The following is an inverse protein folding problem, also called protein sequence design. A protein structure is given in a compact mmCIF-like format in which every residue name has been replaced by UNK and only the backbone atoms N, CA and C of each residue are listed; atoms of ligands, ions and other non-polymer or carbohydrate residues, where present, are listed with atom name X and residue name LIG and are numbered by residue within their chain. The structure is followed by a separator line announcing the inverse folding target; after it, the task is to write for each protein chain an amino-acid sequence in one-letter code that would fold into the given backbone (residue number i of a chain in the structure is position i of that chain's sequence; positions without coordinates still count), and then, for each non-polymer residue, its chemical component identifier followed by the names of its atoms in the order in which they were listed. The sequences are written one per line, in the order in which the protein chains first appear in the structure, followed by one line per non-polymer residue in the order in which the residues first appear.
data_IF_077546437070
#
_entry.id   IF_077546437070
#
_cell.length_a   1.000
_cell.length_b   1.000
_cell.length_c   1.000
_cell.angle_alpha   90.00
_cell.angle_beta   90.00
_cell.angle_gamma   90.00
#
_symmetry.space_group_name_H-M   'P 1'
#
loop_
_entity.id
_entity.type
_entity.pdbx_description
1 polymer ?
#
# COMPACT_ATOMS: atom_id res chain seq x y z
N UNK A 1 -12.96 -22.62 35.40
CA UNK A 1 -12.67 -22.62 34.37
C UNK A 1 -11.54 -22.26 33.49
N UNK A 2 -10.66 -22.86 33.08
CA UNK A 2 -9.86 -22.07 32.41
C UNK A 2 -10.53 -21.91 30.61
N UNK A 3 -10.30 -20.25 30.54
CA UNK A 3 -11.02 -20.16 29.19
C UNK A 3 -9.93 -20.79 28.33
N UNK A 4 -10.74 -21.35 27.05
CA UNK A 4 -10.44 -22.21 25.87
C UNK A 4 -10.18 -21.71 24.96
N UNK A 5 -10.89 -20.30 24.58
CA UNK A 5 -11.10 -19.76 23.37
C UNK A 5 -9.46 -19.15 22.83
N UNK A 6 -9.41 -19.33 21.29
CA UNK A 6 -7.95 -19.08 21.04
C UNK A 6 -7.68 -18.04 21.35
N UNK A 7 -6.12 -17.44 21.55
CA UNK A 7 -5.75 -15.88 21.90
C UNK A 7 -5.47 -15.31 20.58
N UNK A 8 -5.88 -14.33 20.71
CA UNK A 8 -5.38 -13.42 19.22
C UNK A 8 -4.85 -12.13 19.91
N UNK A 9 -3.57 -12.11 19.04
CA UNK A 9 -3.17 -10.64 18.96
C UNK A 9 -3.37 -9.43 17.89
N UNK A 10 -3.72 -8.56 18.45
CA UNK A 10 -4.01 -7.40 17.63
C UNK A 10 -2.69 -6.54 17.39
N UNK A 11 -2.00 -5.97 16.86
CA UNK A 11 -1.25 -5.28 16.62
C UNK A 11 -1.00 -3.85 17.05
N UNK A 12 -2.18 -3.27 16.44
CA UNK A 12 -2.23 -1.51 16.81
C UNK A 12 -3.59 -1.20 16.89
N UNK A 13 -4.45 -0.51 17.47
CA UNK A 13 -5.33 0.16 17.09
C UNK A 13 -6.23 -0.13 16.03
N UNK A 14 -7.63 -0.88 15.90
CA UNK A 14 -8.26 -0.98 14.42
C UNK A 14 -9.59 -0.43 14.52
N UNK A 15 -10.60 -0.52 14.11
CA UNK A 15 -11.93 0.62 14.53
C UNK A 15 -12.42 -1.25 14.83
N UNK A 16 -13.46 -0.18 15.96
CA UNK A 16 -13.72 -1.27 17.13
C UNK A 16 -14.88 -1.97 16.58
N UNK A 17 -16.08 -1.42 15.91
CA UNK A 17 -16.70 -1.90 15.24
C UNK A 17 -16.49 -3.00 14.30
N UNK A 18 -15.54 -3.26 13.75
CA UNK A 18 -14.78 -4.04 12.62
C UNK A 18 -14.86 -5.48 13.54
N UNK A 19 -14.09 -5.47 14.55
CA UNK A 19 -13.00 -6.56 15.66
C UNK A 19 -14.18 -6.80 16.78
N UNK A 20 -15.19 -6.14 16.94
CA UNK A 20 -15.80 -6.22 18.31
C UNK A 20 -16.48 -7.61 18.05
N UNK A 21 -16.69 -8.19 16.72
CA UNK A 21 -17.08 -9.53 16.29
C UNK A 21 -16.64 -10.87 17.33
N UNK A 22 -15.33 -10.21 17.34
CA UNK A 22 -14.10 -10.93 17.67
C UNK A 22 -14.24 -11.23 18.95
N UNK A 23 -14.92 -10.66 20.10
CA UNK A 23 -14.68 -10.72 21.64
C UNK A 23 -15.29 -11.79 22.33
N UNK A 24 -16.25 -11.93 21.91
CA UNK A 24 -17.20 -13.55 22.45
C UNK A 24 -16.62 -14.90 21.54
N UNK A 25 -15.94 -14.59 20.47
CA UNK A 25 -14.67 -15.84 20.20
C UNK A 25 -13.79 -16.11 20.42
N UNK A 26 -12.94 -14.94 20.67
CA UNK A 26 -11.46 -15.43 20.89
C UNK A 26 -11.21 -14.50 22.27
N UNK A 27 -9.90 -14.93 23.08
CA UNK A 27 -9.08 -14.29 24.01
C UNK A 27 -8.51 -12.84 23.19
N UNK A 28 -9.26 -11.68 22.71
CA UNK A 28 -8.62 -10.42 22.26
C UNK A 28 -7.56 -10.17 23.14
N UNK A 29 -5.90 -9.85 22.88
CA UNK A 29 -5.08 -8.61 22.87
C UNK A 29 -4.48 -7.87 22.16
N UNK A 30 -4.95 -6.51 22.71
CA UNK A 30 -5.10 -5.59 21.65
C UNK A 30 -4.73 -4.37 22.52
N UNK A 31 -3.87 -3.19 21.74
CA UNK A 31 -3.29 -2.27 22.35
C UNK A 31 -4.50 -1.26 22.04
N UNK A 32 -4.56 -0.16 22.90
CA UNK A 32 -5.44 1.33 22.69
C UNK A 32 -4.67 2.31 22.30
N UNK A 33 -3.44 1.70 21.94
CA UNK A 33 -1.83 3.27 21.32
C UNK A 33 -1.57 2.59 20.48
N UNK A 34 -1.29 3.37 19.05
CA UNK A 34 -0.01 3.62 18.07
C UNK A 34 0.99 2.72 18.73
N UNK A 35 1.58 1.83 19.02
CA UNK A 35 2.78 1.25 19.04
C UNK A 35 3.87 0.78 18.16
N UNK A 36 5.45 1.16 18.33
CA UNK A 36 6.01 0.68 17.16
C UNK A 36 7.01 -0.76 18.13
N UNK A 37 6.54 -1.60 17.52
CA UNK A 37 7.58 -2.81 18.12
C UNK A 37 8.35 -3.16 17.49
N UNK A 38 9.09 -3.82 18.43
CA UNK A 38 10.11 -4.32 18.56
C UNK A 38 10.49 -6.04 17.75
N UNK A 39 11.44 -5.86 16.72
CA UNK A 39 11.37 -7.70 16.51
C UNK A 39 11.19 -8.61 17.62
N UNK A 40 11.92 -8.47 18.68
CA UNK A 40 11.95 -9.01 19.73
C UNK A 40 10.43 -9.44 20.87
N UNK A 41 9.89 -7.89 20.77
CA UNK A 41 8.50 -7.70 21.27
C UNK A 41 7.69 -9.12 19.88
N UNK A 42 7.49 -8.07 18.78
CA UNK A 42 6.65 -8.89 18.28
C UNK A 42 6.79 -10.24 18.31
N UNK A 43 8.05 -11.45 18.43
CA UNK A 43 8.19 -12.48 18.39
C UNK A 43 7.53 -13.03 19.18
N UNK A 44 7.91 -12.70 20.82
CA UNK A 44 7.33 -12.40 21.93
C UNK A 44 5.68 -12.51 22.19
N UNK A 45 4.95 -11.53 21.49
CA UNK A 45 3.61 -11.87 21.18
C UNK A 45 2.70 -12.79 20.43
N UNK A 46 3.52 -12.88 19.25
CA UNK A 46 3.81 -14.65 18.31
C UNK A 46 3.46 -15.56 18.73
N UNK A 47 4.74 -15.66 20.19
CA UNK A 47 4.63 -16.86 20.37
C UNK A 47 3.61 -17.51 21.62
N UNK A 48 2.81 -16.51 21.81
CA UNK A 48 1.68 -16.85 23.11
C UNK A 48 0.39 -16.89 22.03
N UNK A 49 0.09 -15.93 20.85
CA UNK A 49 -1.01 -16.56 20.19
C UNK A 49 -1.25 -17.73 19.18
N UNK A 50 -2.37 -17.62 18.79
CA UNK A 50 -3.08 -18.67 17.80
C UNK A 50 -3.17 -18.07 16.90
N UNK A 51 -3.64 -16.71 16.72
CA UNK A 51 -3.73 -16.12 15.43
C UNK A 51 -3.58 -14.54 15.74
N UNK A 52 -3.28 -13.75 14.65
CA UNK A 52 -2.85 -12.82 14.72
C UNK A 52 -2.76 -11.56 13.61
N UNK A 53 -3.61 -10.59 13.97
CA UNK A 53 -4.35 -9.36 13.23
C UNK A 53 -3.03 -8.06 12.85
N UNK A 54 -2.19 -8.01 11.85
CA UNK A 54 -1.51 -7.31 12.10
C UNK A 54 -1.35 -6.14 10.89
N UNK A 55 -0.78 -4.95 11.01
CA UNK A 55 -0.72 -3.98 9.75
C UNK A 55 0.80 -4.05 8.78
N UNK A 56 1.15 -2.95 8.25
CA UNK A 56 2.02 -2.52 7.27
C UNK A 56 3.69 -2.51 8.24
N UNK A 57 3.06 -2.07 9.70
CA UNK A 57 4.24 -1.84 10.44
C UNK A 57 4.75 -2.96 10.84
N UNK A 58 4.04 -4.26 11.15
CA UNK A 58 4.82 -4.90 11.79
C UNK A 58 5.44 -5.96 10.69
N UNK A 59 7.05 -6.29 10.85
CA UNK A 59 7.54 -7.07 10.19
C UNK A 59 7.55 -8.34 10.18
N UNK A 60 7.11 -9.42 9.54
CA UNK A 60 7.09 -11.26 10.52
C UNK A 60 8.50 -11.77 9.07
N UNK A 61 9.24 -12.41 9.55
CA UNK A 61 9.69 -13.30 9.01
C UNK A 61 10.24 -14.71 9.75
N UNK A 62 10.92 -14.73 9.28
CA UNK A 62 11.60 -17.08 10.09
C UNK A 62 11.64 -16.56 12.06
N UNK A 63 12.12 -15.20 11.78
CA UNK A 63 13.16 -15.22 13.14
C UNK A 63 11.92 -14.71 14.04
N UNK A 64 10.81 -14.02 13.79
CA UNK A 64 9.54 -13.82 14.81
C UNK A 64 8.60 -15.34 15.06
N UNK A 65 8.71 -15.81 14.40
CA UNK A 65 7.62 -16.89 13.92
C UNK A 65 8.37 -18.47 14.64
N UNK A 66 10.00 -18.43 14.62
CA UNK A 66 10.51 -19.35 15.13
C UNK A 66 10.18 -20.26 16.72
N UNK A 67 9.74 -19.47 17.69
CA UNK A 67 8.94 -19.48 18.98
C UNK A 67 7.12 -19.76 18.57
N UNK A 68 6.92 -19.83 17.74
CA UNK A 68 5.47 -19.28 17.47
C UNK A 68 4.94 -20.99 17.14
N UNK A 69 4.84 -22.12 18.11
CA UNK A 69 4.59 -22.95 17.68
C UNK A 69 2.81 -23.58 17.50
N UNK A 70 1.80 -22.77 18.65
CA UNK A 70 0.67 -22.60 17.98
C UNK A 70 0.08 -21.76 17.17
N UNK A 71 0.84 -20.92 16.56
CA UNK A 71 0.20 -19.55 15.64
C UNK A 71 -0.38 -20.64 14.34
N UNK A 72 -1.15 -20.52 13.82
CA UNK A 72 -1.93 -21.02 13.39
C UNK A 72 -2.51 -19.86 11.37
N UNK A 73 -2.30 -18.71 11.77
CA UNK A 73 -2.67 -17.62 10.71
C UNK A 73 -2.07 -16.53 11.69
N UNK A 74 -1.83 -15.63 10.17
CA UNK A 74 -1.90 -14.20 10.57
C UNK A 74 -2.69 -13.40 9.86
N UNK A 75 -3.41 -12.21 9.53
CA UNK A 75 -3.90 -11.47 8.91
C UNK A 75 -3.81 -9.95 9.05
N UNK A 76 -2.92 -9.83 7.71
CA UNK A 76 -2.89 -8.44 7.45
C UNK A 76 -3.60 -7.75 6.73
N UNK A 77 -3.59 -6.41 7.60
CA UNK A 77 -4.52 -5.75 7.04
C UNK A 77 -3.87 -4.47 6.54
N UNK A 78 -4.19 -4.86 5.07
CA UNK A 78 -3.47 -4.09 3.84
C UNK A 78 -3.51 -5.09 2.46
N UNK A 79 -3.30 -4.42 1.21
CA UNK A 79 -2.89 -5.24 -0.19
C UNK A 79 -1.60 -5.88 -0.09
N UNK A 80 -0.85 -4.60 0.39
CA UNK A 80 0.88 -5.28 -0.27
C UNK A 80 0.86 -5.72 1.15
N UNK A 81 1.71 -6.94 1.29
CA UNK A 81 2.12 -7.55 2.23
C UNK A 81 3.73 -7.96 1.96
N UNK A 82 4.43 -7.09 1.87
CA UNK A 82 6.09 -7.35 1.84
C UNK A 82 6.54 -6.80 2.73
N UNK A 83 5.88 -6.60 3.96
CA UNK A 83 6.14 -7.13 5.43
C UNK A 83 5.89 -8.57 6.24
N UNK A 84 5.58 -9.29 5.43
CA UNK A 84 5.30 -10.67 5.57
C UNK A 84 6.79 -11.52 4.44
N UNK A 85 7.33 -12.63 5.18
CA UNK A 85 7.71 -13.72 4.44
C UNK A 85 7.30 -14.75 4.28
N UNK A 86 6.38 -14.67 3.59
CA UNK A 86 5.59 -15.78 3.03
C UNK A 86 6.16 -17.03 3.20
N UNK A 87 6.97 -17.03 2.40
CA UNK A 87 8.19 -18.66 2.61
C UNK A 87 8.26 -19.22 4.16
N UNK A 88 8.90 -18.31 4.70
CA UNK A 88 9.04 -18.59 6.47
C UNK A 88 7.47 -19.32 6.85
N UNK A 89 6.50 -18.37 6.52
CA UNK A 89 5.12 -18.27 7.35
C UNK A 89 4.51 -19.93 6.89
N UNK A 90 4.74 -19.96 5.05
CA UNK A 90 4.42 -21.26 4.76
C UNK A 90 5.38 -22.38 5.22
N UNK A 91 6.78 -22.21 5.25
CA UNK A 91 7.25 -23.92 5.95
C UNK A 91 6.68 -24.08 7.38
N UNK A 92 6.57 -22.66 8.37
CA UNK A 92 6.32 -22.92 9.62
C UNK A 92 4.61 -23.59 10.09
N UNK A 93 3.57 -24.08 8.27
CA UNK A 93 2.09 -23.92 8.64
C UNK A 93 1.72 -22.76 9.19
N UNK A 94 1.91 -21.49 8.72
CA UNK A 94 1.24 -20.41 9.25
C UNK A 94 0.47 -19.65 8.32
N UNK A 95 -0.95 -19.60 8.39
CA UNK A 95 -2.17 -19.11 7.02
C UNK A 95 -1.44 -17.39 7.26
N UNK A 96 -1.06 -16.67 6.27
CA UNK A 96 -1.21 -15.49 6.23
C UNK A 96 -2.55 -15.06 4.79
N UNK A 97 -2.63 -14.30 5.32
CA UNK A 97 -3.66 -13.13 4.59
C UNK A 97 -3.37 -11.70 4.01
N UNK A 98 -3.93 -10.92 3.25
CA UNK A 98 -4.19 -9.84 2.90
C UNK A 98 -5.27 -9.09 2.59
N UNK A 99 -5.78 -8.26 2.50
CA UNK A 99 -6.62 -7.15 2.04
C UNK A 99 -7.34 -6.77 0.90
N UNK A 100 -7.37 -7.47 -0.05
CA UNK A 100 -7.37 -7.48 -1.80
C UNK A 100 -9.06 -6.63 -1.98
N UNK A 101 -9.37 -6.14 -2.96
CA UNK A 101 -10.21 -5.41 -3.80
C UNK A 101 -11.16 -3.92 -2.81
N UNK A 102 -11.07 -4.39 -1.53
CA UNK A 102 -12.09 -3.25 -0.49
C UNK A 102 -11.37 -2.08 -0.60
N UNK A 103 -10.11 -2.05 -0.81
CA UNK A 103 -9.41 -0.49 -0.91
C UNK A 103 -9.30 0.33 -2.32
N UNK A 104 -9.25 -0.71 -3.61
CA UNK A 104 -8.88 -0.48 -4.87
C UNK A 104 -9.27 1.41 -5.26
N UNK A 105 -10.74 1.26 -5.09
CA UNK A 105 -11.39 2.52 -5.28
C UNK A 105 -10.90 3.87 -4.66
N UNK A 106 -10.70 3.93 -2.96
CA UNK A 106 -10.51 4.43 -1.89
C UNK A 106 -9.08 5.25 -2.65
N UNK A 107 -7.80 3.87 -3.21
CA UNK A 107 -6.73 4.47 -2.80
C UNK A 107 -6.59 5.06 -4.67
N UNK A 108 -7.50 4.91 -5.68
CA UNK A 108 -7.43 5.21 -6.74
C UNK A 108 -7.76 6.67 -6.51
N UNK A 109 -8.61 6.76 -5.70
CA UNK A 109 -8.90 8.30 -5.43
C UNK A 109 -8.25 8.84 -4.72
N UNK A 110 -7.52 8.57 -4.03
CA UNK A 110 -6.03 9.40 -3.99
C UNK A 110 -5.00 9.59 -4.86
N UNK A 111 -4.72 8.41 -5.05
CA UNK A 111 -3.55 8.52 -6.67
C UNK A 111 -4.04 10.15 -7.18
N UNK A 112 -4.98 9.83 -7.53
CA UNK A 112 -5.69 11.22 -8.34
C UNK A 112 -5.78 12.15 -7.47
N UNK A 113 -6.50 12.29 -6.58
CA UNK A 113 -6.34 13.41 -5.68
C UNK A 113 -4.82 13.83 -5.34
N UNK A 114 -3.93 13.09 -5.05
CA UNK A 114 -2.52 12.89 -4.95
C UNK A 114 -1.66 13.75 -6.24
N UNK A 115 -1.99 13.45 -7.38
CA UNK A 115 -1.91 13.96 -8.98
C UNK A 115 -2.08 15.26 -9.15
N UNK A 116 -3.56 15.51 -9.15
CA UNK A 116 -4.49 17.13 -9.00
C UNK A 116 -3.96 18.06 -8.07
N UNK A 117 -3.61 17.73 -6.79
CA UNK A 117 -2.66 18.34 -5.79
C UNK A 117 -1.33 18.82 -6.39
N UNK A 118 -0.51 17.92 -6.26
CA UNK A 118 0.96 18.20 -7.33
C UNK A 118 0.67 18.95 -8.80
N UNK A 119 -0.16 18.82 -9.58
CA UNK A 119 -0.14 19.38 -10.70
C UNK A 119 -0.41 20.38 -10.91
N UNK A 120 -1.47 20.99 -10.15
CA UNK A 120 -1.84 22.28 -9.31
C UNK A 120 -1.31 23.42 -8.47
N UNK A 121 -0.59 22.45 -7.95
CA UNK A 121 0.31 23.12 -6.51
C UNK A 121 -0.73 23.59 -5.08
N UNK A 122 -1.25 22.83 -5.23
CA UNK A 122 -2.56 23.09 -3.61
C UNK A 122 -1.73 23.39 -2.28
N UNK A 123 -1.37 22.34 -2.19
CA UNK A 123 -0.70 22.66 -1.01
C UNK A 123 0.32 23.41 -0.91
N UNK A 124 0.75 23.88 -1.88
CA UNK A 124 2.37 25.06 -1.96
C UNK A 124 1.10 26.44 -1.82
N UNK A 125 -0.11 26.46 -2.90
CA UNK A 125 -0.78 27.77 -2.78
C UNK A 125 -1.53 27.61 -1.54
N UNK A 126 -1.88 26.46 -0.78
CA UNK A 126 -2.49 26.94 0.77
C UNK A 126 -1.35 27.19 1.37
N UNK A 127 -0.40 26.62 1.45
CA UNK A 127 0.84 27.18 2.48
C UNK A 127 1.18 28.66 2.21
N UNK A 128 1.57 29.07 1.35
CA UNK A 128 1.55 30.72 0.80
C UNK A 128 0.36 31.43 1.22
N UNK A 129 -0.90 30.91 1.27
CA UNK A 129 -1.95 31.87 1.59
C UNK A 129 -2.24 32.05 3.07
N UNK A 130 -1.95 31.08 3.93
CA UNK A 130 -2.22 31.07 5.30
C UNK A 130 -0.81 31.89 6.05
N UNK A 131 0.29 31.24 5.01
CA UNK A 131 1.33 32.44 5.49
C UNK A 131 1.51 34.10 5.15
N UNK A 132 0.19 34.40 4.65
CA UNK A 132 -0.40 35.78 4.27
C UNK A 132 0.79 36.73 3.09
N UNK A 133 1.10 35.90 2.33
CA UNK A 133 1.54 36.26 1.01
C UNK A 133 1.03 36.58 0.17
N UNK A 134 -0.29 36.35 -0.14
CA UNK A 134 -1.44 36.72 -0.99
C UNK A 134 -1.78 38.53 -0.97
N UNK A 135 -1.08 39.74 -1.61
CA UNK A 135 -1.34 40.73 -1.98
C UNK A 135 -2.29 41.04 -2.50
N UNK A 136 -2.15 40.46 -3.78
CA UNK A 136 -3.28 40.82 -4.98
C UNK A 136 -3.47 39.75 -5.99
N UNK A 137 -4.43 39.80 -6.49
CA UNK A 137 -4.50 38.88 -8.09
C UNK A 137 -3.57 39.18 -8.73
N UNK A 138 -2.72 38.00 -9.63
CA UNK A 138 -1.78 38.05 -10.54
C UNK A 138 -2.17 37.01 -11.70
N UNK A 139 -2.14 37.30 -13.06
CA UNK A 139 -2.09 35.96 -13.81
C UNK A 139 -1.06 34.69 -13.52
N UNK A 140 0.43 35.62 -13.03
CA UNK A 140 1.85 34.63 -12.59
C UNK A 140 1.45 33.87 -11.85
N UNK A 141 0.21 33.84 -10.79
CA UNK A 141 0.66 33.44 -9.26
C UNK A 141 0.21 32.08 -9.72
N UNK A 142 1.02 31.21 -8.99
CA UNK A 142 0.95 30.01 -8.64
C UNK A 142 0.49 29.04 -10.56
N UNK A 143 1.44 29.59 -11.12
CA UNK A 143 0.65 28.65 -12.47
C UNK A 143 1.21 27.12 -12.28
N UNK A 144 0.11 26.31 -12.29
CA UNK A 144 0.17 24.58 -12.75
C UNK A 144 0.34 24.20 -13.64
N UNK A 145 0.20 22.35 -14.02
CA UNK A 145 0.45 22.01 -15.14
C UNK A 145 -1.15 21.51 -15.52
N UNK A 146 -1.96 21.24 -16.75
CA UNK A 146 -2.80 20.76 -17.16
C UNK A 146 -2.61 19.55 -17.06
N UNK A 147 -4.20 18.86 -16.58
CA UNK A 147 -4.46 17.33 -16.51
C UNK A 147 -5.51 17.01 -17.27
N UNK A 148 -6.10 17.92 -17.94
CA UNK A 148 -7.12 17.44 -19.01
C UNK A 148 -6.41 17.37 -20.22
N UNK A 149 -6.55 16.51 -20.98
CA UNK A 149 -5.80 16.06 -22.01
C UNK A 149 -4.62 15.61 -22.14
N UNK A 150 -3.54 16.03 -20.93
CA UNK A 150 -2.44 15.08 -20.84
C UNK A 150 -2.16 13.80 -20.95
N UNK A 151 -1.19 13.51 -20.54
CA UNK A 151 0.06 12.13 -21.08
C UNK A 151 -0.27 12.04 -19.63
N UNK A 152 -0.95 10.78 -18.72
CA UNK A 152 -0.98 10.01 -17.65
C UNK A 152 0.41 8.90 -18.14
N UNK A 153 0.65 8.63 -17.44
CA UNK A 153 1.74 7.48 -17.45
C UNK A 153 1.47 6.49 -16.09
N UNK A 154 1.28 5.71 -15.92
CA UNK A 154 0.87 4.06 -15.23
C UNK A 154 2.44 3.21 -15.26
N UNK A 155 3.00 3.47 -13.84
CA UNK A 155 3.74 2.44 -13.45
C UNK A 155 2.92 1.16 -12.58
N UNK A 156 2.45 0.03 -12.99
CA UNK A 156 1.57 -0.79 -12.55
C UNK A 156 0.61 -0.76 -12.74
N UNK A 157 -0.25 -1.47 -13.82
CA UNK A 157 -1.79 -1.73 -14.37
C UNK A 157 -2.29 -2.64 -13.59
N UNK A 158 -2.56 -2.72 -12.17
CA UNK A 158 -3.18 -3.67 -11.44
C UNK A 158 -4.44 -3.28 -11.04
N UNK A 159 -5.21 -3.46 -10.41
CA UNK A 159 -6.78 -3.08 -9.78
C UNK A 159 -6.90 -1.33 -9.28
N UNK A 160 -6.02 -1.08 -8.55
CA UNK A 160 -5.80 0.14 -8.23
C UNK A 160 -5.43 0.73 -9.56
N UNK A 161 -4.24 0.65 -10.61
CA UNK A 161 -3.78 1.68 -11.26
C UNK A 161 -4.69 1.61 -12.55
N UNK A 162 -5.52 0.23 -12.69
CA UNK A 162 -7.02 0.43 -13.64
C UNK A 162 -7.99 1.35 -12.87
N UNK A 163 -8.17 1.59 -11.86
CA UNK A 163 -9.09 2.18 -11.24
C UNK A 163 -8.88 4.14 -11.13
N UNK A 164 -7.14 3.89 -11.61
CA UNK A 164 -6.77 5.44 -11.59
C UNK A 164 -6.82 5.78 -13.32
N UNK A 165 -6.88 4.78 -14.15
CA UNK A 165 -6.46 4.67 -15.36
C UNK A 165 -7.83 5.15 -16.07
N UNK A 166 -9.27 4.59 -15.85
CA UNK A 166 -10.62 4.92 -15.47
C UNK A 166 -10.86 6.52 -15.41
N UNK A 167 -10.64 7.03 -14.24
CA UNK A 167 -10.36 8.52 -13.77
C UNK A 167 -9.84 9.17 -14.43
N UNK A 168 -8.43 9.02 -15.06
CA UNK A 168 -7.53 10.24 -16.11
C UNK A 168 -8.02 9.85 -17.53
N UNK A 169 -8.94 8.59 -18.13
CA UNK A 169 -9.08 8.45 -19.54
C UNK A 169 -10.63 8.83 -20.03
N UNK A 170 -11.73 8.66 -18.79
CA UNK A 170 -12.92 8.93 -18.95
C UNK A 170 -13.34 9.93 -18.08
N UNK A 171 -12.81 10.61 -17.04
CA UNK A 171 -13.23 11.80 -16.04
C UNK A 171 -12.32 12.83 -16.87
N UNK A 172 -11.27 12.95 -17.36
CA UNK A 172 -10.40 14.32 -17.73
C UNK A 172 -9.68 13.86 -19.24
N UNK A 173 -10.14 12.77 -20.01
CA UNK A 173 -10.32 12.82 -21.35
C UNK A 173 -8.70 12.56 -21.37
N UNK A 174 -7.79 12.08 -20.71
CA UNK A 174 -6.37 11.85 -20.60
C UNK A 174 -5.54 10.97 -21.50
N UNK A 175 -4.34 11.02 -21.92
CA UNK A 175 -3.93 9.56 -22.84
C UNK A 175 -3.49 8.76 -21.64
N UNK A 176 -3.82 7.87 -21.83
CA UNK A 176 -3.22 6.88 -21.03
C UNK A 176 -2.16 6.01 -21.18
N UNK A 177 -1.32 5.82 -20.87
CA UNK A 177 -0.23 4.93 -21.06
C UNK A 177 0.67 3.96 -19.90
N UNK A 178 0.73 2.87 -20.30
CA UNK A 178 0.67 2.19 -18.64
C UNK A 178 2.37 1.20 -19.08
N UNK A 179 2.89 0.99 -17.79
CA UNK A 179 3.94 -0.13 -18.51
C UNK A 179 3.87 -1.25 -17.45
N UNK A 180 3.78 -2.62 -17.64
CA UNK A 180 3.52 -3.63 -16.40
C UNK A 180 4.73 -5.14 -17.33
N UNK A 181 5.15 -5.91 -16.35
CA UNK A 181 6.11 -6.89 -16.97
C UNK A 181 5.31 -7.67 -17.69
N UNK A 182 3.87 -8.07 -17.78
CA UNK A 182 3.59 -8.29 -19.03
C UNK A 182 2.27 -7.32 -19.23
N UNK A 183 1.94 -7.13 -20.89
CA UNK A 183 0.90 -6.51 -20.90
C UNK A 183 -0.44 -7.04 -20.19
N UNK A 184 -1.80 -6.13 -20.62
CA UNK A 184 -2.89 -6.75 -20.23
C UNK A 184 -3.66 -7.50 -21.33
N UNK A 185 -4.59 -7.85 -21.07
CA UNK A 185 -5.43 -8.67 -22.23
C UNK A 185 -6.08 -7.00 -23.09
N UNK A 186 -5.94 -7.20 -24.23
CA UNK A 186 -6.92 -5.66 -25.33
C UNK A 186 -8.29 -5.25 -24.91
N UNK A 187 -9.17 -6.40 -24.12
CA UNK A 187 -10.45 -6.00 -23.32
C UNK A 187 -10.41 -5.25 -21.99
N UNK A 188 -9.79 -5.46 -21.71
CA UNK A 188 -9.15 -4.90 -20.07
C UNK A 188 -8.50 -3.46 -20.76
N UNK A 189 -7.76 -3.36 -21.69
CA UNK A 189 -6.90 -2.17 -21.90
C UNK A 189 -8.16 -0.66 -22.49
N UNK A 190 -9.11 -1.76 -23.49
CA UNK A 190 -10.03 -0.98 -24.45
C UNK A 190 -11.38 -0.16 -23.07
N UNK A 191 -11.30 -1.21 -22.03
CA UNK A 191 -12.06 -1.18 -20.92
C UNK A 191 -11.78 0.49 -20.13
N UNK A 192 -10.67 0.55 -19.65
CA UNK A 192 -9.72 1.53 -18.91
C UNK A 192 -9.20 2.58 -19.73
N UNK A 193 -9.43 2.20 -20.81
CA UNK A 193 -8.99 3.76 -22.19
C UNK A 193 -7.54 3.79 -22.11
N UNK A 194 -6.25 2.97 -22.01
CA UNK A 194 -4.72 2.71 -21.94
C UNK A 194 -4.29 1.85 -22.72
N UNK A 195 -3.00 2.25 -23.05
CA UNK A 195 -2.17 1.74 -23.94
C UNK A 195 -0.65 1.51 -23.55
N UNK A 196 -0.74 0.20 -23.53
CA UNK A 196 0.90 -0.46 -23.23
C UNK A 196 1.87 0.07 -23.63
N UNK A 197 3.37 0.24 -22.76
CA UNK A 197 4.33 0.93 -23.71
C UNK A 197 5.70 0.06 -22.82
N UNK A 198 6.72 0.13 -23.49
CA UNK A 198 7.79 0.07 -22.73
C UNK A 198 8.03 1.42 -21.95
N UNK A 199 8.73 0.91 -20.53
CA UNK A 199 9.36 1.70 -19.61
C UNK A 199 9.79 3.05 -19.78
N UNK A 200 11.10 2.86 -20.94
CA UNK A 200 11.42 4.46 -21.61
C UNK A 200 10.55 5.09 -21.89
N UNK A 201 9.73 4.48 -22.66
CA UNK A 201 8.75 5.60 -24.03
C UNK A 201 7.66 6.19 -22.64
N UNK A 202 6.92 4.76 -21.30
CA UNK A 202 6.44 5.84 -20.59
C UNK A 202 6.52 6.97 -19.81
N UNK A 203 8.61 6.93 -19.48
CA UNK A 203 8.90 7.55 -18.48
C UNK A 203 8.89 8.99 -19.52
N UNK A 204 9.42 8.96 -20.86
CA UNK A 204 9.71 10.25 -21.64
C UNK A 204 8.62 10.71 -22.26
N UNK A 205 7.06 10.29 -22.35
CA UNK A 205 5.98 10.63 -22.83
C UNK A 205 5.16 11.33 -21.56
N UNK A 206 5.11 10.50 -20.50
CA UNK A 206 4.35 11.01 -19.49
C UNK A 206 4.79 12.35 -18.75
N UNK A 207 3.51 13.40 -18.66
CA UNK A 207 3.39 14.44 -18.28
C UNK A 207 2.87 14.22 -16.55
N UNK A 208 2.25 13.40 -16.41
CA UNK A 208 2.09 12.72 -14.71
C UNK A 208 2.20 11.33 -14.94
N UNK A 209 3.23 10.80 -13.82
CA UNK A 209 3.51 9.41 -13.93
C UNK A 209 3.47 8.94 -12.47
N UNK A 210 2.28 8.20 -12.52
CA UNK A 210 1.82 7.39 -11.04
C UNK A 210 2.48 6.11 -11.11
N UNK A 211 2.73 5.72 -9.60
CA UNK A 211 3.69 4.72 -9.39
C UNK A 211 2.28 4.05 -8.85
N UNK A 212 2.23 2.65 -8.91
CA UNK A 212 1.31 2.00 -7.75
C UNK A 212 1.19 0.11 -8.09
N UNK A 213 2.34 -0.19 -8.47
CA UNK A 213 3.35 -1.50 -8.66
C UNK A 213 3.56 -2.15 -6.89
N UNK A 214 3.89 -3.64 -7.00
CA UNK A 214 4.06 -3.80 -5.68
C UNK A 214 5.48 -4.08 -5.62
N UNK A 215 5.98 -2.88 -4.74
CA UNK A 215 7.93 -3.66 -4.07
C UNK A 215 8.35 -4.71 -3.86
N UNK A 216 9.40 -5.20 -4.93
CA UNK A 216 10.18 -6.09 -4.54
C UNK A 216 11.47 -5.54 -4.80
N UNK A 217 12.60 -6.63 -4.37
CA UNK A 217 14.16 -6.15 -4.45
C UNK A 217 14.47 -5.76 -6.13
N UNK A 218 13.57 -6.21 -6.67
CA UNK A 218 14.23 -5.97 -8.31
C UNK A 218 13.72 -4.64 -8.89
N UNK A 219 13.01 -4.33 -8.02
CA UNK A 219 12.22 -2.80 -8.15
C UNK A 219 12.67 -2.14 -7.48
N UNK A 220 13.45 -2.06 -6.58
CA UNK A 220 13.94 -1.23 -5.39
C UNK A 220 14.97 -0.02 -6.12
N UNK A 221 14.50 0.99 -6.21
CA UNK A 221 15.12 2.47 -6.77
C UNK A 221 14.77 2.53 -8.28
N UNK A 222 13.52 2.07 -8.81
CA UNK A 222 13.30 1.62 -9.92
C UNK A 222 13.51 2.83 -10.78
N UNK A 223 12.99 3.74 -10.11
CA UNK A 223 13.14 5.58 -9.96
C UNK A 223 14.15 5.95 -9.70
N UNK A 224 15.13 6.03 -9.87
CA UNK A 224 16.80 6.60 -9.92
C UNK A 224 17.02 7.60 -10.96
N UNK A 225 18.29 8.03 -10.83
CA UNK A 225 18.68 9.40 -11.16
C UNK A 225 18.36 9.16 -13.29
N UNK A 226 18.58 8.03 -13.46
CA UNK A 226 18.48 7.71 -14.65
C UNK A 226 17.58 7.69 -15.41
N UNK A 227 16.17 7.36 -14.05
CA UNK A 227 14.64 6.92 -14.53
C UNK A 227 14.41 8.93 -14.90
N UNK A 228 14.86 9.58 -13.82
CA UNK A 228 14.25 10.56 -13.38
C UNK A 228 14.75 11.91 -14.86
N UNK A 229 15.81 11.69 -15.36
CA UNK A 229 16.55 12.29 -15.78
C UNK A 229 15.81 12.06 -17.57
N UNK A 230 14.89 10.75 -17.79
CA UNK A 230 14.20 10.77 -19.25
C UNK A 230 13.08 11.10 -19.11
N UNK A 231 12.51 11.76 -17.97
CA UNK A 231 11.24 12.36 -17.98
C UNK A 231 10.94 13.86 -18.58
N UNK A 232 10.22 14.43 -18.63
CA UNK A 232 10.19 15.57 -19.39
C UNK A 232 10.23 17.07 -17.63
N UNK A 233 10.65 17.92 -18.19
CA UNK A 233 11.36 18.74 -17.13
C UNK A 233 9.93 19.24 -16.49
N UNK A 234 9.06 19.37 -17.08
CA UNK A 234 7.54 19.58 -16.39
C UNK A 234 6.76 18.55 -16.29
N UNK A 235 6.98 17.96 -16.02
CA UNK A 235 6.49 16.67 -15.35
C UNK A 235 6.16 16.62 -13.69
N UNK A 236 5.19 15.39 -13.36
CA UNK A 236 5.15 14.89 -12.04
C UNK A 236 5.12 14.33 -12.06
N UNK A 237 5.53 13.76 -10.58
CA UNK A 237 5.39 11.60 -10.74
C UNK A 237 4.85 12.17 -9.22
N UNK A 238 3.90 11.17 -8.85
CA UNK A 238 3.41 10.34 -7.84
C UNK A 238 3.42 9.08 -7.52
N UNK A 239 3.82 8.76 -6.16
CA UNK A 239 3.77 7.56 -5.60
C UNK A 239 3.16 7.28 -4.73
N UNK A 240 2.41 6.34 -4.82
CA UNK A 240 1.38 5.50 -3.60
C UNK A 240 1.47 4.26 -3.27
N UNK A 241 2.49 3.92 -4.06
CA UNK A 241 2.90 2.17 -3.72
C UNK A 241 3.84 1.94 -2.72
N UNK A 242 5.14 2.07 -2.79
CA UNK A 242 6.23 1.87 -1.42
C UNK A 242 7.19 3.26 -1.88
N UNK A 243 7.55 3.68 -1.07
CA UNK A 243 8.81 4.34 -0.88
C UNK A 243 9.79 4.09 -1.80
N UNK A 244 10.83 3.32 -1.61
CA UNK A 244 11.86 2.13 -1.94
C UNK A 244 11.86 1.89 -3.59
N UNK A 245 10.33 2.20 -4.03
CA UNK A 245 10.39 2.35 -5.42
C UNK A 245 11.31 3.42 -6.08
N UNK A 246 10.88 4.85 -5.44
CA UNK A 246 11.99 5.78 -5.76
C UNK A 246 13.41 6.32 -4.51
N UNK A 247 14.33 6.60 -5.65
CA UNK A 247 15.47 7.16 -4.73
C UNK A 247 14.86 8.57 -4.50
N UNK A 248 14.90 8.42 -3.31
CA UNK A 248 14.41 10.11 -2.54
C UNK A 248 15.22 10.95 -2.71
N UNK A 249 16.54 10.78 -2.72
CA UNK A 249 17.85 11.36 -2.97
C UNK A 249 17.94 12.38 -4.20
N UNK A 250 17.95 10.77 -5.19
CA UNK A 250 17.81 11.43 -6.62
C UNK A 250 16.37 12.41 -7.01
N UNK A 251 15.10 11.90 -6.49
CA UNK A 251 13.95 12.59 -6.20
C UNK A 251 14.31 14.40 -5.95
N UNK A 252 14.66 14.58 -4.80
CA UNK A 252 15.28 16.02 -4.23
C UNK A 252 15.89 16.85 -4.90
N UNK A 253 16.95 16.19 -5.47
CA UNK A 253 18.11 17.00 -6.51
C UNK A 253 17.41 17.28 -7.75
N UNK A 254 16.60 16.49 -8.59
CA UNK A 254 15.81 16.08 -9.50
C UNK A 254 15.19 17.75 -9.15
N UNK A 255 13.92 17.68 -7.88
CA UNK A 255 12.80 18.90 -8.27
C UNK A 255 13.89 20.27 -7.49
N UNK A 256 14.84 19.84 -6.98
CA UNK A 256 15.51 21.24 -6.24
C UNK A 256 16.11 21.68 -7.71
N UNK A 257 16.79 21.51 -8.49
CA UNK A 257 17.49 21.68 -9.76
C UNK A 257 16.54 21.73 -11.07
N UNK A 258 15.05 21.80 -10.93
CA UNK A 258 14.12 22.31 -11.59
C UNK A 258 14.03 21.20 -13.05
N UNK A 259 14.73 19.85 -12.65
CA UNK A 259 14.73 18.48 -13.68
C UNK A 259 13.43 17.84 -13.37
N UNK A 260 12.66 17.91 -12.72
CA UNK A 260 11.49 17.70 -12.31
C UNK A 260 10.39 18.76 -11.73
N UNK A 261 9.28 18.87 -12.63
CA UNK A 261 8.29 20.10 -12.02
C UNK A 261 7.76 20.02 -10.43
N UNK A 262 7.42 18.48 -10.40
CA UNK A 262 6.76 18.95 -8.63
C UNK A 262 6.46 17.04 -8.71
N UNK A 263 6.28 16.26 -7.37
CA UNK A 263 6.18 15.22 -6.81
C UNK A 263 5.39 15.31 -6.30
N UNK A 264 4.04 13.71 -5.78
CA UNK A 264 3.36 13.65 -4.67
C UNK A 264 3.46 12.54 -4.29
N UNK A 265 4.25 12.33 -2.96
CA UNK A 265 4.28 11.15 -2.10
C UNK A 265 3.27 10.60 -1.36
N UNK A 266 2.49 9.65 -1.45
CA UNK A 266 1.81 9.13 0.45
C UNK A 266 2.86 8.13 1.04
N UNK A 267 4.06 7.61 0.12
CA UNK A 267 4.76 6.55 0.70
C UNK A 267 6.24 7.23 0.71
N UNK A 268 7.22 6.56 1.85
CA UNK A 268 8.45 7.09 2.03
C UNK A 268 9.09 5.65 2.36
N UNK A 269 10.48 5.87 2.20
CA UNK A 269 11.64 4.42 2.03
C UNK A 269 11.68 4.22 3.96
N UNK A 270 12.11 4.94 4.47
CA UNK A 270 12.06 5.38 5.76
C UNK A 270 11.17 5.24 6.87
N UNK A 271 10.20 5.02 6.35
CA UNK A 271 8.44 4.94 7.32
C UNK A 271 8.44 4.75 8.10
N UNK A 272 8.09 5.58 9.39
CA UNK A 272 7.26 7.16 9.32
C UNK A 272 8.43 8.25 8.97
N UNK A 273 9.45 8.13 8.88
CA UNK A 273 10.82 8.77 8.77
C UNK A 273 10.47 9.46 7.48
N UNK A 274 10.53 10.95 7.56
CA UNK A 274 10.37 11.29 5.57
C UNK A 274 11.65 12.62 5.23
N UNK A 275 12.49 11.98 4.14
CA UNK A 275 14.13 12.58 4.03
C UNK A 275 13.73 13.98 4.04
N UNK A 276 14.67 14.88 4.96
CA UNK A 276 14.85 16.50 5.58
C UNK A 276 15.05 17.19 4.26
N UNK A 277 15.07 16.61 2.95
CA UNK A 277 15.39 16.95 1.80
C UNK A 277 14.55 17.07 1.03
N UNK A 278 13.42 16.14 1.17
CA UNK A 278 11.95 16.54 0.51
C UNK A 278 11.04 17.04 1.51
N UNK A 279 11.74 17.52 2.72
CA UNK A 279 10.65 18.34 3.39
C UNK A 279 10.90 19.81 3.72
N UNK A 280 12.39 19.97 3.21
CA UNK A 280 12.30 21.07 2.12
C UNK A 280 11.86 21.75 1.17
N UNK A 281 11.22 21.19 0.40
CA UNK A 281 10.79 21.58 -0.78
C UNK A 281 9.53 21.80 -0.97
N UNK A 282 9.27 22.85 -1.98
CA UNK A 282 7.73 23.45 -2.03
C UNK A 282 7.31 23.02 -2.82
N UNK A 283 7.88 22.56 -3.99
CA UNK A 283 6.77 21.69 -4.78
C UNK A 283 6.88 19.94 -4.78
N UNK A 284 6.28 19.58 -3.72
CA UNK A 284 6.18 18.48 -3.25
C UNK A 284 4.92 18.05 -2.06
N UNK A 285 4.13 17.04 -2.27
CA UNK A 285 3.02 17.00 -2.15
C UNK A 285 2.82 15.69 -0.78
N UNK A 286 3.12 15.90 0.42
CA UNK A 286 3.42 15.21 0.69
C UNK A 286 2.14 14.34 2.05
N UNK A 287 1.45 12.82 1.85
CA UNK A 287 0.76 12.55 3.00
C UNK A 287 1.69 11.25 3.35
N UNK A 288 0.61 10.99 4.42
CA UNK A 288 1.09 9.91 5.76
C UNK A 288 0.46 8.97 5.56
N UNK A 289 1.09 8.24 4.10
CA UNK A 289 0.24 6.74 3.79
C UNK A 289 -1.31 6.67 3.91
N UNK A 290 -2.03 7.64 3.88
CA UNK A 290 -3.27 7.38 3.65
C UNK A 290 -4.08 6.91 2.31
N UNK A 291 -3.25 5.95 1.37
CA UNK A 291 -4.01 5.98 0.22
C UNK A 291 -5.40 4.68 0.73
N UNK A 292 -5.93 4.38 1.23
CA UNK A 292 -7.15 3.59 1.62
C UNK A 292 -7.83 4.39 3.27
N UNK A 293 -7.36 6.01 3.68
CA UNK A 293 -7.80 6.33 4.19
C UNK A 293 -9.09 7.01 4.38
N UNK A 294 -10.06 6.25 4.31
CA UNK A 294 -12.04 5.88 4.23
C UNK A 294 -12.21 5.58 5.42
N UNK A 295 -13.02 5.76 6.05
CA UNK A 295 -14.03 5.20 7.79
C UNK A 295 -14.29 3.49 6.75
N UNK A 296 -15.07 3.56 5.65
CA UNK A 296 -16.12 2.64 4.96
C UNK A 296 -15.14 1.95 5.18
N UNK A 297 -13.63 2.32 3.51
CA UNK A 297 -12.67 1.47 3.33
C UNK A 297 -11.77 0.90 4.63
N UNK A 298 -11.47 1.37 5.36
CA UNK A 298 -10.59 0.92 6.82
C UNK A 298 -11.71 -0.44 7.50
N UNK A 299 -13.11 0.08 7.44
CA UNK A 299 -13.85 -0.85 7.96
C UNK A 299 -13.74 -2.17 7.46
N UNK A 300 -13.77 -1.80 6.43
CA UNK A 300 -14.24 -3.42 5.21
C UNK A 300 -12.78 -3.98 5.12
N UNK A 301 -11.40 -2.93 5.29
CA UNK A 301 -10.53 -4.32 5.31
C UNK A 301 -9.97 -4.46 6.84
N UNK A 302 -10.58 -4.21 7.95
CA UNK A 302 -10.35 -4.70 9.41
C UNK A 302 -11.16 -5.94 9.16
N UNK A 303 -12.64 -5.87 8.83
CA UNK A 303 -13.92 -6.68 8.55
C UNK A 303 -13.30 -8.08 7.86
N UNK A 304 -12.16 -7.60 6.40
CA UNK A 304 -11.96 -8.94 5.71
C UNK A 304 -10.82 -9.43 6.60
N UNK A 305 -9.71 -8.96 7.13
CA UNK A 305 -8.64 -9.20 7.52
C UNK A 305 -9.29 -10.71 9.36
N UNK A 306 -10.76 -9.64 9.55
CA UNK A 306 -11.49 -10.46 11.07
C UNK A 306 -12.07 -12.17 10.48
N UNK A 307 -12.61 -11.69 8.89
CA UNK A 307 -13.13 -12.97 8.07
C UNK A 307 -12.09 -14.17 8.18
N UNK A 308 -10.75 -13.45 7.29
CA UNK A 308 -9.55 -14.44 7.25
C UNK A 308 -8.85 -14.75 8.59
N UNK A 309 -9.20 -14.30 9.60
CA UNK A 309 -8.83 -14.87 10.49
C UNK A 309 -9.67 -15.81 11.20
N UNK A 310 -10.90 -15.87 11.63
CA UNK A 310 -11.53 -16.65 11.89
C UNK A 310 -11.64 -17.74 11.11
N UNK A 311 -11.63 -17.88 9.80
CA UNK A 311 -11.12 -18.97 9.04
C UNK A 311 -9.98 -19.30 9.29
N UNK A 312 -9.16 -19.20 9.12
CA UNK A 312 -7.73 -19.34 9.13
C UNK A 312 -7.55 -20.03 10.94
N UNK A 313 -8.41 -19.79 11.67
CA UNK A 313 -8.53 -20.54 12.96
C UNK A 313 -9.74 -21.63 12.82
N UNK A 314 -10.01 -22.04 12.17
CA UNK A 314 -11.16 -22.80 11.96
C UNK A 314 -12.59 -22.52 12.63
N UNK A 315 -12.63 -21.22 12.82
CA UNK A 315 -13.88 -20.94 14.25
C UNK A 315 -15.67 -21.00 13.27
N UNK A 316 -15.14 -21.04 11.75
CA UNK A 316 -16.38 -21.63 11.06
C UNK A 316 -16.75 -23.02 10.54
N UNK A 317 -15.43 -23.96 11.44
CA UNK A 317 -15.83 -25.43 10.58
C UNK A 317 -14.55 -25.47 9.30
N UNK A 318 -14.02 -24.43 8.64
CA UNK A 318 -13.35 -24.91 7.07
C UNK A 318 -12.21 -23.90 7.75
N UNK A 319 -11.28 -24.17 8.03
CA UNK A 319 -9.80 -23.53 7.96
C UNK A 319 -9.39 -23.13 6.50
N UNK A 320 -9.32 -23.83 5.50
CA UNK A 320 -9.11 -23.53 4.07
C UNK A 320 -9.56 -22.48 3.29
N UNK A 321 -10.96 -21.86 3.86
CA UNK A 321 -11.51 -21.09 3.21
C UNK A 321 -11.70 -19.76 3.70
N UNK A 322 -10.34 -19.15 3.67
CA UNK A 322 -10.13 -17.86 4.24
C UNK A 322 -10.40 -17.02 2.40
N UNK A 323 -10.67 -16.04 3.01
CA UNK A 323 -11.60 -15.47 1.46
C UNK A 323 -9.98 -14.71 0.90
N UNK A 324 -9.24 -14.63 1.70
CA UNK A 324 -7.91 -13.55 0.53
C UNK A 324 -6.49 -14.02 1.47
N UNK A 325 -6.38 -15.67 1.42
CA UNK A 325 -5.40 -16.33 1.65
C UNK A 325 -4.03 -16.27 0.44
N UNK A 326 -2.58 -16.08 1.19
CA UNK A 326 -1.64 -15.75 0.01
C UNK A 326 -1.22 -17.04 -0.14
N UNK A 327 -1.29 -18.03 0.76
CA UNK A 327 -0.38 -19.33 1.27
C UNK A 327 -1.11 -20.49 1.71
N UNK A 328 -2.15 -20.66 1.03
CA UNK A 328 -3.44 -21.94 1.61
C UNK A 328 -2.38 -23.42 1.63
N UNK A 329 -2.30 -23.65 0.05
CA UNK A 329 -1.99 -24.50 -0.34
C UNK A 329 -0.32 -24.82 0.33
N UNK A 330 0.34 -24.43 0.57
CA UNK A 330 1.64 -24.22 0.79
C UNK A 330 2.04 -24.51 1.99
N UNK A 331 1.26 -23.99 3.26
CA UNK A 331 0.87 -24.15 4.77
C UNK A 331 0.13 -25.04 4.52
N UNK A 332 -0.97 -25.79 4.37
CA UNK A 332 -1.34 -26.49 4.56
C UNK A 332 -0.30 -27.98 4.73
N UNK A 333 0.20 -27.66 3.31
CA UNK A 333 0.87 -29.07 3.15
C UNK A 333 2.36 -29.13 3.55
N UNK A 334 2.87 -28.26 4.35
CA UNK A 334 3.62 -27.84 5.90
C UNK A 334 3.05 -28.34 6.67
N UNK A 335 1.43 -27.66 7.35
CA UNK A 335 0.90 -28.81 8.63
C UNK A 335 0.87 -30.44 8.74
N UNK A 336 0.68 -30.98 7.32
CA UNK A 336 0.55 -32.06 7.33
C UNK A 336 2.10 -33.16 8.10
N UNK A 337 3.32 -32.34 7.05
CA UNK A 337 4.00 -32.91 7.40
C UNK A 337 4.73 -32.46 8.78
N UNK A 338 4.73 -31.59 9.66
CA UNK A 338 4.94 -30.77 10.84
C UNK A 338 4.08 -31.73 11.47
N UNK A 339 2.89 -32.59 11.39
CA UNK A 339 1.90 -33.19 12.48
C UNK A 339 1.75 -32.04 12.94
N UNK A 340 0.85 -30.76 12.76
CA UNK A 340 0.19 -29.93 13.16
C UNK A 340 -1.26 -29.56 12.91
N UNK A 341 -2.32 -29.83 13.71
CA UNK A 341 -3.44 -29.66 13.10
C UNK A 341 -4.30 -29.45 12.22
N UNK A 342 -4.98 -30.46 11.34
CA UNK A 342 -5.65 -29.33 10.23
C UNK A 342 -6.64 -29.54 10.32
N UNK A 343 -7.36 -29.02 11.49
CA UNK A 343 -8.77 -27.93 11.68
C UNK A 343 -9.52 -29.55 11.47
N UNK A 344 -9.59 -30.54 12.48
CA UNK A 344 -10.78 -31.83 12.53
C UNK A 344 -10.79 -31.30 13.69
N UNK A 345 -11.61 -30.90 14.62
CA UNK A 345 -12.44 -30.81 15.68
C UNK A 345 -13.80 -30.78 15.58
#
# INVERSE_FOLDING_TARGET
MADTRPTVWVSQPLIDAAIAPLRDRVQLRSTDTVTAWSPEQIAEQLASADGAIITLNERIGAAQVAGAAQLQVIANVGVGYNNLDVDALSAAGILASNTPDVLTETTADLGFALLMATARRITESERWLREGQWQQWSFQTMLGADIHGSTLGILGMGRIGQGIARRGAHGFGMKVLYHNRSQLPAATEAEVGATYVDLDTLLAQSDHLLLVLPYTPASHHLIDAAALAKMKPSATLVNIARGGLVDEIALADALANGRLAAAGLDVYEGEPKVSPELLALRNVVLTPHIGSASLATRTAMVQLAVDNLVAGLGLDGCPSRMPSAINADAAMAARVTLGKKTGKR
#
